data_IF_898435529298
#
_entry.id   IF_898435529298
#
_cell.length_a   1.000
_cell.length_b   1.000
_cell.length_c   1.000
_cell.angle_alpha   90.00
_cell.angle_beta   90.00
_cell.angle_gamma   90.00
#
_symmetry.space_group_name_H-M   'P 1'
#
loop_
_entity.id
_entity.type
_entity.pdbx_description
1 polymer ?
#
# COMPACT_ATOMS: atom_id res chain seq x y z
N UNK A 1 70.68 15.03 24.83
CA UNK A 1 71.69 14.67 24.11
C UNK A 1 71.14 13.23 23.35
N UNK A 2 71.33 12.56 22.00
CA UNK A 2 71.91 13.28 21.03
C UNK A 2 71.50 12.55 19.77
N UNK A 3 71.56 13.33 18.89
CA UNK A 3 71.08 12.51 17.15
C UNK A 3 72.02 11.32 17.33
N UNK A 4 70.95 10.19 16.25
CA UNK A 4 71.40 9.81 15.28
C UNK A 4 70.28 9.27 14.20
N UNK A 5 70.57 9.39 12.79
CA UNK A 5 69.91 9.04 11.48
C UNK A 5 70.86 8.30 10.50
N UNK A 6 70.39 7.55 10.10
CA UNK A 6 71.65 6.75 9.05
C UNK A 6 70.21 6.00 8.09
N UNK A 7 70.23 7.00 6.93
CA UNK A 7 70.57 7.08 5.94
C UNK A 7 70.30 5.55 4.97
N UNK A 8 69.92 5.44 3.91
CA UNK A 8 69.91 4.69 2.65
C UNK A 8 69.20 3.65 2.51
N UNK A 9 68.48 3.29 1.88
CA UNK A 9 68.06 3.11 0.48
C UNK A 9 68.52 1.74 0.17
N UNK A 10 67.83 1.03 -0.26
CA UNK A 10 67.78 -0.25 -1.92
C UNK A 10 66.10 -0.45 -1.90
N UNK A 11 66.28 -0.13 -3.58
CA UNK A 11 64.85 -0.81 -3.69
C UNK A 11 65.05 -1.84 -4.62
N UNK A 12 63.94 -3.57 -3.69
CA UNK A 12 63.74 -5.10 -4.17
C UNK A 12 62.49 -5.10 -3.55
N UNK A 13 61.17 -5.77 -4.27
CA UNK A 13 61.11 -6.18 -5.80
C UNK A 13 59.52 -5.20 -5.89
N UNK A 14 59.41 -5.06 -7.17
CA UNK A 14 57.80 -5.21 -8.02
C UNK A 14 57.39 -6.66 -7.78
N UNK A 15 56.22 -6.68 -6.39
CA UNK A 15 55.96 -8.04 -6.51
C UNK A 15 54.42 -7.84 -6.82
N UNK A 16 54.12 -7.97 -8.46
CA UNK A 16 52.97 -8.32 -8.50
C UNK A 16 52.03 -8.83 -7.70
N UNK A 17 51.48 -8.42 -7.12
CA UNK A 17 50.29 -9.10 -6.32
C UNK A 17 49.23 -9.60 -7.24
N UNK A 18 49.08 -10.52 -7.96
CA UNK A 18 48.02 -11.11 -8.38
C UNK A 18 47.24 -11.00 -7.45
N UNK A 19 45.87 -10.21 -7.37
CA UNK A 19 44.68 -10.44 -6.45
C UNK A 19 44.18 -10.74 -7.60
N UNK A 20 43.94 -12.91 -7.99
CA UNK A 20 43.27 -13.47 -7.95
C UNK A 20 42.06 -12.97 -7.51
N UNK A 21 41.46 -12.34 -7.91
CA UNK A 21 40.05 -11.37 -7.59
C UNK A 21 39.09 -13.34 -7.84
N UNK A 22 38.12 -13.99 -7.09
CA UNK A 22 37.35 -14.76 -7.15
C UNK A 22 36.39 -14.66 -8.24
N UNK A 23 36.41 -14.94 -9.10
CA UNK A 23 35.17 -14.78 -10.16
C UNK A 23 34.02 -15.43 -9.53
N UNK A 24 33.79 -15.35 -8.52
CA UNK A 24 32.69 -15.67 -7.87
C UNK A 24 32.00 -14.69 -8.80
N UNK A 25 31.02 -15.57 -9.88
CA UNK A 25 29.96 -15.01 -10.50
C UNK A 25 28.86 -15.62 -9.18
N UNK A 26 28.43 -14.31 -8.66
CA UNK A 26 27.27 -14.39 -8.28
C UNK A 26 26.26 -14.34 -9.19
N UNK A 27 25.74 -15.50 -9.58
CA UNK A 27 24.48 -15.85 -10.03
C UNK A 27 23.71 -15.96 -8.83
N UNK A 28 23.00 -14.38 -9.12
CA UNK A 28 21.43 -14.34 -8.68
C UNK A 28 20.84 -15.13 -9.53
N UNK A 29 20.49 -16.17 -8.83
CA UNK A 29 19.48 -17.28 -9.23
C UNK A 29 17.93 -16.88 -9.53
N UNK A 30 17.75 -16.15 -10.20
CA UNK A 30 16.89 -15.54 -10.12
C UNK A 30 15.44 -16.37 -10.73
N UNK A 31 14.96 -17.39 -9.40
CA UNK A 31 14.02 -17.94 -9.01
C UNK A 31 13.40 -17.96 -10.64
N UNK A 32 12.01 -18.81 -11.49
CA UNK A 32 11.91 -19.02 -12.20
C UNK A 32 10.24 -18.03 -12.54
N UNK A 33 9.73 -17.29 -12.93
CA UNK A 33 8.87 -16.28 -13.03
C UNK A 33 8.11 -16.26 -11.55
N UNK A 34 8.88 -15.62 -10.59
CA UNK A 34 8.14 -15.44 -9.00
C UNK A 34 6.72 -13.89 -9.75
N UNK A 35 5.83 -15.13 -9.17
CA UNK A 35 4.38 -14.12 -10.18
C UNK A 35 4.24 -13.05 -9.27
N UNK A 36 4.89 -11.40 -10.08
CA UNK A 36 5.12 -10.20 -9.18
C UNK A 36 3.51 -9.69 -9.25
N UNK A 37 3.17 -9.20 -8.73
CA UNK A 37 1.85 -8.64 -8.02
C UNK A 37 2.39 -6.78 -7.52
N UNK A 38 1.55 -6.46 -8.96
CA UNK A 38 1.56 -5.13 -8.36
C UNK A 38 0.24 -4.43 -7.48
N UNK A 39 0.31 -3.14 -7.05
CA UNK A 39 -0.22 -2.68 -6.35
C UNK A 39 -0.73 -1.13 -6.40
N UNK A 40 -1.52 -0.58 -6.61
CA UNK A 40 -1.87 0.54 -6.67
C UNK A 40 -3.28 1.31 -5.60
N UNK A 41 -3.41 2.57 -5.12
CA UNK A 41 -4.00 3.02 -4.64
C UNK A 41 -4.63 4.26 -4.84
N UNK A 42 -5.95 4.71 -4.81
CA UNK A 42 -6.70 5.84 -5.17
C UNK A 42 -7.59 6.23 -4.14
N UNK A 43 -7.67 7.82 -4.05
CA UNK A 43 -8.78 7.89 -2.77
C UNK A 43 -9.84 8.59 -3.73
N UNK A 44 -10.97 8.30 -3.00
CA UNK A 44 -12.26 9.06 -3.70
C UNK A 44 -13.27 9.75 -2.44
N UNK A 45 -13.84 10.82 -2.37
CA UNK A 45 -14.66 11.16 -1.66
C UNK A 45 -15.87 10.05 -1.76
N UNK A 46 -16.49 9.83 -2.69
CA UNK A 46 -17.90 9.17 -2.78
C UNK A 46 -17.85 8.57 -4.37
N UNK A 47 -18.71 7.35 -4.06
CA UNK A 47 -18.48 6.87 -5.72
C UNK A 47 -18.96 7.54 -6.98
N UNK A 48 -19.36 8.65 -7.26
CA UNK A 48 -19.45 9.33 -8.30
C UNK A 48 -17.76 10.08 -8.80
N UNK A 49 -16.82 10.60 -7.40
CA UNK A 49 -15.35 11.00 -7.93
C UNK A 49 -14.90 10.07 -8.01
N UNK A 50 -15.34 8.68 -8.13
CA UNK A 50 -14.27 7.43 -8.43
C UNK A 50 -15.00 7.17 -9.98
N UNK A 51 -16.15 7.53 -10.41
CA UNK A 51 -16.60 7.70 -11.93
C UNK A 51 -15.87 8.25 -12.27
N UNK A 52 -16.36 9.53 -11.78
CA UNK A 52 -15.62 10.61 -12.57
C UNK A 52 -13.90 10.64 -13.21
N UNK A 53 -13.10 9.93 -12.06
CA UNK A 53 -11.70 8.97 -12.63
C UNK A 53 -11.90 8.79 -13.33
N UNK A 54 -12.94 7.82 -14.21
CA UNK A 54 -13.06 6.86 -15.56
C UNK A 54 -13.22 5.55 -14.47
N UNK A 55 -13.41 5.42 -13.85
CA UNK A 55 -13.41 4.13 -13.21
C UNK A 55 -14.59 3.31 -13.37
N UNK A 56 -14.88 1.85 -13.99
CA UNK A 56 -16.09 1.30 -14.13
C UNK A 56 -17.01 1.10 -12.56
N UNK A 57 -18.32 1.93 -13.12
CA UNK A 57 -19.44 2.12 -11.84
C UNK A 57 -19.72 1.05 -11.17
N UNK A 58 -19.63 -0.12 -11.65
CA UNK A 58 -19.36 -1.64 -10.57
C UNK A 58 -18.69 -1.67 -9.70
N UNK A 59 -17.25 -1.03 -10.22
CA UNK A 59 -16.03 -1.18 -9.10
C UNK A 59 -16.30 -0.05 -7.98
N UNK A 60 -16.54 1.05 -8.77
CA UNK A 60 -16.98 2.14 -7.79
C UNK A 60 -18.25 2.34 -6.36
N UNK A 61 -19.26 1.63 -7.37
CA UNK A 61 -20.68 1.47 -6.30
C UNK A 61 -20.16 0.47 -5.12
N UNK A 62 -19.66 -1.02 -5.58
CA UNK A 62 -18.86 -2.07 -4.65
C UNK A 62 -18.03 -1.13 -3.97
N UNK A 63 -17.14 -0.62 -4.02
CA UNK A 63 -16.20 0.23 -3.22
C UNK A 63 -16.21 0.67 -2.23
N UNK A 64 -17.03 2.20 -2.89
CA UNK A 64 -18.21 2.55 -1.80
C UNK A 64 -18.80 1.70 -0.63
N UNK A 65 -19.68 0.92 -1.16
CA UNK A 65 -20.08 0.46 -0.60
C UNK A 65 -19.62 -0.60 0.68
N UNK A 66 -18.45 -1.17 0.69
CA UNK A 66 -17.68 -1.75 0.74
C UNK A 66 -16.95 -1.31 1.99
N UNK A 67 -16.39 -0.17 2.01
CA UNK A 67 -16.12 1.25 2.67
C UNK A 67 -17.12 1.28 3.62
N UNK A 68 -17.97 1.89 3.49
CA UNK A 68 -19.38 1.71 4.41
C UNK A 68 -19.44 1.13 5.30
N UNK A 69 -19.73 -0.53 4.81
CA UNK A 69 -20.07 -1.35 5.46
C UNK A 69 -18.66 -2.08 6.66
N UNK A 70 -17.50 -1.50 6.05
CA UNK A 70 -16.39 -1.21 7.18
C UNK A 70 -16.63 -0.70 8.06
N UNK A 71 -16.37 0.90 7.77
CA UNK A 71 -16.65 1.37 8.41
C UNK A 71 -17.60 1.39 9.88
N UNK A 72 -19.09 1.29 9.19
CA UNK A 72 -20.21 1.46 10.28
C UNK A 72 -19.33 -0.23 11.11
N UNK A 73 -18.95 -1.32 10.97
CA UNK A 73 -18.13 -2.32 11.53
C UNK A 73 -17.00 -2.23 12.85
N UNK A 74 -16.26 -0.77 12.17
CA UNK A 74 -14.85 -0.12 12.73
C UNK A 74 -14.32 1.00 13.18
N UNK A 75 -15.57 2.05 13.26
CA UNK A 75 -14.75 2.96 12.90
C UNK A 75 -15.03 3.21 14.78
N UNK A 76 -13.57 3.47 15.09
CA UNK A 76 -13.60 3.58 16.63
C UNK A 76 -14.67 4.44 17.23
N UNK A 77 -15.23 4.33 18.44
CA UNK A 77 -16.04 5.30 19.30
C UNK A 77 -15.10 5.65 20.79
N UNK A 78 -15.54 6.94 20.93
CA UNK A 78 -14.98 7.82 21.96
C UNK A 78 -16.51 8.86 22.92
N UNK A 79 -15.74 8.66 24.00
CA UNK A 79 -16.63 8.91 24.91
C UNK A 79 -17.14 10.47 24.63
N UNK A 80 -15.75 11.32 24.51
CA UNK A 80 -15.85 13.15 24.83
C UNK A 80 -15.20 13.26 23.21
N UNK A 81 -15.68 14.40 23.07
CA UNK A 81 -15.73 14.97 20.95
C UNK A 81 -14.12 14.77 21.04
N UNK A 82 -13.18 15.29 22.16
CA UNK A 82 -11.67 15.80 22.14
C UNK A 82 -11.27 14.77 21.95
N UNK A 83 -11.64 13.44 22.52
CA UNK A 83 -10.68 12.45 22.44
C UNK A 83 -10.85 11.97 20.58
N UNK A 84 -11.91 12.05 19.81
CA UNK A 84 -12.01 11.16 18.69
C UNK A 84 -11.63 12.78 17.99
N UNK A 85 -11.72 13.96 18.29
CA UNK A 85 -10.91 14.57 17.30
C UNK A 85 -9.21 15.07 17.36
N UNK A 86 -8.78 14.03 18.32
CA UNK A 86 -7.22 14.45 18.80
C UNK A 86 -6.74 12.89 17.77
N UNK A 87 -7.19 11.97 17.82
CA UNK A 87 -6.93 10.56 17.08
C UNK A 87 -7.19 10.97 15.04
N UNK A 88 -8.44 12.16 15.16
CA UNK A 88 -8.88 12.46 13.55
C UNK A 88 -9.08 13.64 13.71
N UNK A 89 -9.24 14.42 13.09
CA UNK A 89 -9.25 16.09 12.88
C UNK A 89 -10.23 16.83 13.21
N UNK A 90 -10.70 18.10 13.53
CA UNK A 90 -11.16 18.71 14.67
C UNK A 90 -12.68 19.21 13.67
N UNK A 91 -14.01 18.92 13.84
CA UNK A 91 -15.17 18.45 13.06
C UNK A 91 -15.40 17.86 12.69
N UNK A 92 -14.09 16.43 12.67
CA UNK A 92 -14.69 15.27 11.76
C UNK A 92 -15.03 14.31 12.35
N UNK A 93 -15.88 14.85 13.47
CA UNK A 93 -16.36 13.67 14.73
C UNK A 93 -17.64 13.81 14.60
N UNK A 94 -18.55 13.32 15.01
CA UNK A 94 -20.16 13.06 15.37
C UNK A 94 -20.92 11.85 16.58
N UNK A 95 -21.35 12.75 16.82
CA UNK A 95 -22.58 11.78 17.72
C UNK A 95 -22.87 10.79 17.13
N UNK A 96 -22.42 9.45 17.49
CA UNK A 96 -23.68 7.77 16.75
C UNK A 96 -24.75 8.27 17.59
N UNK A 97 -25.52 8.04 16.90
CA UNK A 97 -27.25 7.81 17.27
C UNK A 97 -27.66 6.56 17.90
N UNK A 98 -26.83 5.94 17.66
CA UNK A 98 -27.20 3.94 17.78
C UNK A 98 -26.15 3.36 19.31
N UNK A 99 -24.97 4.32 19.98
CA UNK A 99 -24.38 4.25 20.99
C UNK A 99 -23.73 5.76 22.34
N UNK A 100 -24.94 7.14 21.42
CA UNK A 100 -24.49 7.89 22.14
C UNK A 100 -23.24 8.19 22.27
N UNK A 101 -21.95 7.42 21.44
CA UNK A 101 -20.76 7.85 21.65
C UNK A 101 -20.05 8.62 20.09
N UNK A 102 -18.55 9.38 20.58
CA UNK A 102 -18.15 10.17 19.70
C UNK A 102 -17.75 9.28 18.43
N UNK A 103 -17.63 9.29 16.85
CA UNK A 103 -16.97 8.38 15.92
C UNK A 103 -16.99 9.61 15.11
N UNK A 104 -15.68 9.42 13.99
CA UNK A 104 -15.24 10.00 13.07
C UNK A 104 -16.12 9.92 12.02
N UNK A 105 -16.57 10.99 10.98
CA UNK A 105 -17.19 11.45 9.92
C UNK A 105 -16.63 9.99 9.02
N UNK A 106 -17.64 9.17 7.85
CA UNK A 106 -16.85 8.55 6.63
C UNK A 106 -16.60 10.20 5.59
N UNK A 107 -15.22 9.78 5.81
CA UNK A 107 -14.67 11.01 4.83
C UNK A 107 -14.37 10.73 3.27
N UNK A 108 -14.06 9.48 2.95
CA UNK A 108 -14.41 8.38 1.81
C UNK A 108 -13.82 7.05 1.81
N UNK A 109 -13.43 6.51 0.80
CA UNK A 109 -12.76 5.41 0.50
C UNK A 109 -11.51 5.43 -0.57
N UNK A 110 -10.64 4.42 -0.16
CA UNK A 110 -9.86 3.72 -1.06
C UNK A 110 -10.23 2.66 -1.82
N UNK A 111 -9.98 2.90 -3.04
CA UNK A 111 -9.49 2.27 -4.07
C UNK A 111 -8.40 0.98 -4.45
N UNK A 112 -8.26 -0.05 -4.24
CA UNK A 112 -6.67 -1.21 -4.00
C UNK A 112 -6.87 -1.56 -4.86
N UNK A 113 -5.95 -1.72 -6.12
CA UNK A 113 -5.85 -2.59 -7.26
C UNK A 113 -5.03 -3.40 -7.32
N UNK A 114 -5.25 -4.41 -6.98
CA UNK A 114 -3.60 -5.37 -7.67
C UNK A 114 -4.01 -6.47 -8.33
N UNK A 115 -2.83 -6.17 -9.21
CA UNK A 115 -2.29 -6.46 -11.01
C UNK A 115 -1.82 -7.96 -11.08
N UNK A 116 -1.29 -8.97 -11.22
CA UNK A 116 -0.77 -9.67 -11.23
C UNK A 116 -0.26 -9.39 -12.88
N UNK A 117 0.87 -9.13 -13.11
CA UNK A 117 1.95 -8.69 -14.52
C UNK A 117 2.09 -11.05 -14.76
N UNK A 118 1.58 -10.54 -16.12
CA UNK A 118 2.05 -12.04 -17.07
C UNK A 118 3.83 -11.73 -16.56
N UNK A 119 3.87 -12.72 -16.85
CA UNK A 119 5.67 -13.30 -16.35
C UNK A 119 6.02 -13.04 -18.00
N UNK A 120 7.49 -12.34 -17.51
CA UNK A 120 8.21 -11.56 -18.62
C UNK A 120 8.51 -11.87 -19.77
N UNK A 121 7.65 -11.75 -20.64
CA UNK A 121 7.88 -11.46 -22.18
C UNK A 121 9.00 -11.82 -23.18
N UNK A 122 9.88 -11.13 -22.28
CA UNK A 122 11.34 -10.98 -22.73
C UNK A 122 12.14 -11.93 -23.49
N UNK A 123 11.44 -13.37 -23.35
CA UNK A 123 11.69 -14.57 -24.27
C UNK A 123 10.55 -14.87 -25.58
N UNK A 124 9.27 -14.26 -25.23
CA UNK A 124 8.72 -13.96 -26.24
C UNK A 124 8.81 -13.03 -27.72
N UNK A 125 9.14 -12.07 -27.19
CA UNK A 125 9.24 -10.97 -28.29
C UNK A 125 10.71 -11.07 -29.10
N UNK A 126 11.62 -11.91 -29.60
CA UNK A 126 12.68 -12.38 -30.11
C UNK A 126 12.25 -12.65 -31.34
N UNK A 127 10.90 -12.80 -31.39
CA UNK A 127 10.00 -13.57 -33.16
C UNK A 127 8.99 -12.30 -33.59
N UNK A 128 8.33 -11.69 -32.52
CA UNK A 128 7.35 -10.42 -32.75
C UNK A 128 8.19 -8.97 -33.58
N UNK A 129 8.79 -8.78 -34.37
CA UNK A 129 9.68 -7.95 -34.85
C UNK A 129 8.14 -6.89 -35.71
N UNK A 130 8.72 -5.40 -35.75
CA UNK A 130 7.91 -4.16 -36.63
C UNK A 130 6.52 -4.03 -36.66
N UNK A 131 6.35 -3.38 -35.74
CA UNK A 131 5.07 -2.26 -36.05
C UNK A 131 5.71 -0.92 -35.13
N UNK A 132 5.42 0.49 -35.99
CA UNK A 132 6.02 1.85 -35.54
C UNK A 132 5.08 2.02 -34.27
N UNK A 133 5.53 2.87 -33.90
CA UNK A 133 5.00 3.72 -32.16
C UNK A 133 4.56 5.09 -32.81
N UNK A 134 3.52 5.31 -32.24
CA UNK A 134 2.55 6.04 -32.13
C UNK A 134 0.98 6.00 -31.68
N UNK A 135 0.92 5.72 -30.09
CA UNK A 135 -0.18 5.73 -29.64
C UNK A 135 -0.33 5.66 -27.82
N UNK A 136 -1.31 6.59 -27.49
CA UNK A 136 -1.56 7.01 -25.75
C UNK A 136 -1.36 5.70 -24.86
N UNK A 137 -0.77 5.94 -24.15
CA UNK A 137 -0.77 4.82 -23.15
C UNK A 137 -2.11 3.94 -22.72
N UNK A 138 -3.30 4.95 -22.46
CA UNK A 138 -4.85 4.29 -22.36
C UNK A 138 -5.48 3.41 -23.80
N UNK A 139 -4.98 3.81 -24.61
CA UNK A 139 -4.91 2.72 -25.85
C UNK A 139 -4.25 1.26 -26.00
N UNK A 140 -2.67 1.78 -25.28
CA UNK A 140 -2.37 0.55 -25.40
C UNK A 140 -2.83 -0.32 -23.75
N UNK A 141 -3.56 -0.12 -22.95
CA UNK A 141 -3.99 -1.34 -22.02
C UNK A 141 -5.39 -1.85 -23.08
N UNK A 142 -6.17 -1.00 -24.17
CA UNK A 142 -7.51 -1.82 -24.70
C UNK A 142 -6.87 -2.72 -25.89
N UNK A 143 -5.66 -2.52 -26.27
CA UNK A 143 -5.26 -3.50 -26.96
C UNK A 143 -4.68 -4.79 -26.05
N UNK A 144 -4.77 -5.02 -25.31
CA UNK A 144 -4.40 -6.12 -24.79
C UNK A 144 -5.85 -7.21 -24.20
N UNK A 145 -7.02 -6.97 -24.71
CA UNK A 145 -8.03 -7.26 -24.80
C UNK A 145 -8.43 -8.34 -26.42
N UNK A 146 -7.09 -8.48 -26.65
CA UNK A 146 -7.29 -9.09 -27.81
C UNK A 146 -6.04 -10.22 -28.56
N UNK A 147 -5.26 -10.73 -27.34
CA UNK A 147 -4.34 -11.92 -27.07
C UNK A 147 -5.27 -13.21 -26.21
N UNK A 148 -5.46 -14.17 -26.42
CA UNK A 148 -5.63 -15.38 -25.56
C UNK A 148 -4.78 -15.80 -24.94
N UNK A 149 -3.96 -15.04 -24.15
CA UNK A 149 -2.99 -15.14 -23.24
C UNK A 149 -2.36 -14.50 -21.98
N UNK A 150 -2.85 -15.54 -20.91
CA UNK A 150 -2.75 -15.01 -19.37
C UNK A 150 -3.51 -13.78 -19.03
N UNK A 151 -4.91 -14.49 -18.68
CA UNK A 151 -5.47 -13.12 -18.28
C UNK A 151 -5.50 -12.16 -17.19
N UNK A 152 -4.58 -11.11 -17.42
CA UNK A 152 -4.56 -10.54 -16.22
C UNK A 152 -5.30 -10.64 -15.21
N UNK A 153 -5.02 -11.04 -14.08
CA UNK A 153 -5.63 -11.33 -12.82
C UNK A 153 -5.65 -9.96 -12.19
N UNK A 154 -6.74 -9.22 -12.07
CA UNK A 154 -7.01 -7.98 -11.13
C UNK A 154 -7.88 -8.25 -10.23
N UNK A 155 -7.22 -7.64 -8.98
CA UNK A 155 -8.23 -8.26 -7.59
C UNK A 155 -8.45 -6.11 -7.21
N UNK A 156 -9.73 -6.09 -6.51
CA UNK A 156 -9.81 -4.73 -5.89
C UNK A 156 -10.12 -4.70 -4.46
N UNK A 157 -10.11 -4.04 -3.83
CA UNK A 157 -10.28 -4.14 -2.01
C UNK A 157 -10.61 -2.27 -1.98
N UNK A 158 -11.32 -2.35 -0.97
CA UNK A 158 -11.68 -0.89 -0.43
C UNK A 158 -11.74 -0.92 0.81
N UNK A 159 -10.97 0.54 1.36
CA UNK A 159 -11.06 0.68 2.64
C UNK A 159 -11.78 2.18 2.95
N UNK A 160 -12.17 2.26 4.44
CA UNK A 160 -12.74 3.63 4.67
C UNK A 160 -11.71 4.43 4.81
N UNK A 161 -12.25 5.44 4.21
CA UNK A 161 -10.82 6.74 4.62
C UNK A 161 -11.67 7.90 5.84
N UNK A 162 -10.93 8.83 6.29
CA UNK A 162 -11.12 9.45 7.32
C UNK A 162 -9.47 10.92 7.45
N UNK A 163 -11.07 12.25 7.51
CA UNK A 163 -9.40 12.81 8.15
C UNK A 163 -8.93 12.93 9.14
N UNK A 164 -6.93 12.93 8.76
CA UNK A 164 -6.37 13.20 10.09
C UNK A 164 -5.51 14.54 9.94
N UNK A 165 -5.64 15.33 10.87
CA UNK A 165 -4.41 15.82 10.90
C UNK A 165 -2.75 15.64 10.50
N UNK A 166 -1.84 15.69 10.23
CA UNK A 166 -0.43 15.49 10.00
C UNK A 166 0.15 16.32 10.64
N UNK A 167 1.43 15.77 11.02
CA UNK A 167 2.16 16.63 11.78
C UNK A 167 3.15 18.43 11.74
N UNK A 168 2.40 18.48 10.69
CA UNK A 168 2.99 19.87 10.06
C UNK A 168 1.44 20.77 10.21
N UNK A 169 0.08 19.94 10.80
CA UNK A 169 -0.65 20.52 11.10
C UNK A 169 -1.81 20.50 9.42
N UNK A 170 -1.30 19.74 8.77
CA UNK A 170 -2.05 19.88 7.48
C UNK A 170 -3.07 18.81 7.59
N UNK A 171 -3.98 18.59 6.45
CA UNK A 171 -5.58 17.63 6.62
C UNK A 171 -5.06 16.64 5.69
N UNK A 172 -4.91 15.13 5.86
CA UNK A 172 -4.99 14.37 4.56
C UNK A 172 -5.51 13.22 5.08
N UNK A 173 -6.36 12.46 3.71
CA UNK A 173 -7.13 11.61 4.48
C UNK A 173 -6.04 9.86 4.26
N UNK A 174 -6.51 8.94 5.06
CA UNK A 174 -6.23 8.16 6.27
C UNK A 174 -7.09 6.88 6.40
N UNK A 175 -6.47 5.95 5.89
CA UNK A 175 -7.16 4.32 6.39
C UNK A 175 -6.76 4.18 7.83
N UNK A 176 -7.82 3.51 8.60
CA UNK A 176 -7.60 3.13 10.00
C UNK A 176 -6.28 2.13 10.06
N UNK A 177 -5.95 0.98 9.01
CA UNK A 177 -4.89 0.33 8.97
C UNK A 177 -3.95 1.17 8.56
N UNK A 178 -3.93 1.90 7.94
CA UNK A 178 -2.79 3.35 7.60
C UNK A 178 -1.98 3.85 8.68
N UNK A 179 -2.86 4.35 9.60
CA UNK A 179 -3.14 5.06 11.30
C UNK A 179 -1.99 3.77 11.77
N UNK A 180 -3.08 2.21 11.98
CA UNK A 180 -2.07 1.53 12.62
C UNK A 180 -1.12 0.89 12.49
N UNK A 181 -0.74 1.21 11.12
CA UNK A 181 0.99 0.26 10.67
C UNK A 181 1.62 1.90 10.81
N UNK A 182 1.17 2.87 11.09
CA UNK A 182 2.00 3.78 11.40
C UNK A 182 2.54 4.26 13.14
N UNK A 183 1.56 3.21 13.91
CA UNK A 183 1.83 2.99 14.98
C UNK A 183 1.11 3.66 15.61
N UNK A 184 -0.38 4.24 15.20
CA UNK A 184 -1.71 4.53 16.22
C UNK A 184 -1.70 3.42 17.08
N UNK A 185 -2.24 3.86 18.51
CA UNK A 185 -3.16 3.25 19.28
C UNK A 185 -4.57 3.41 19.74
N UNK A 186 -4.75 4.44 19.01
CA UNK A 186 -6.27 5.02 19.39
C UNK A 186 -6.33 4.97 21.11
N UNK A 187 -5.79 5.44 22.42
CA UNK A 187 -5.67 4.82 23.59
C UNK A 187 -7.00 5.43 24.05
N UNK A 188 -7.91 6.71 23.74
CA UNK A 188 -8.72 6.93 24.35
C UNK A 188 -10.00 6.05 24.06
N UNK A 189 -10.18 5.12 23.08
CA UNK A 189 -11.27 4.42 22.29
C UNK A 189 -12.10 3.54 23.84
N UNK A 190 -13.29 4.04 23.65
CA UNK A 190 -14.66 3.49 24.32
C UNK A 190 -14.72 1.69 23.78
N UNK A 191 -13.80 0.74 24.62
CA UNK A 191 -14.23 -0.45 24.35
C UNK A 191 -15.12 -1.37 25.88
N UNK A 192 -16.14 -1.97 24.77
CA UNK A 192 -16.64 -2.82 26.16
C UNK A 192 -16.30 -3.79 26.21
N UNK A 193 -15.20 -4.46 25.60
CA UNK A 193 -14.02 -6.01 26.11
C UNK A 193 -12.95 -4.77 26.44
N UNK A 194 -12.45 -5.62 27.61
CA UNK A 194 -11.22 -5.19 28.59
C UNK A 194 -9.78 -5.36 27.45
N UNK A 195 -9.29 -3.65 27.55
CA UNK A 195 -8.36 -3.44 26.55
C UNK A 195 -7.55 -4.46 26.35
N UNK A 196 -7.21 -5.28 25.09
CA UNK A 196 -5.83 -6.14 25.10
C UNK A 196 -5.05 -4.87 25.16
N UNK A 197 -3.87 -5.07 25.69
CA UNK A 197 -2.54 -4.62 25.96
C UNK A 197 -2.45 -4.08 24.33
N UNK A 198 -1.94 -2.62 23.81
CA UNK A 198 -1.43 -2.22 22.90
C UNK A 198 -0.18 -2.60 22.82
N UNK A 199 0.26 -2.94 21.55
CA UNK A 199 1.15 -3.41 20.93
C UNK A 199 1.39 -5.49 21.36
N UNK A 200 -0.10 -5.77 21.74
CA UNK A 200 0.32 -7.21 22.20
C UNK A 200 0.31 -8.30 20.96
N UNK A 201 0.31 -9.45 20.74
CA UNK A 201 0.48 -10.20 19.82
C UNK A 201 -1.06 -10.51 19.44
N UNK A 202 -1.75 -10.32 20.24
CA UNK A 202 -3.52 -10.56 20.39
C UNK A 202 -4.13 -9.15 19.98
N UNK A 203 -3.44 -8.47 20.22
CA UNK A 203 -4.20 -6.82 19.81
C UNK A 203 -3.73 -7.00 17.83
N UNK A 204 -2.61 -6.87 17.75
CA UNK A 204 -2.05 -7.01 16.59
C UNK A 204 -2.88 -7.86 15.64
N UNK A 205 -3.07 -8.86 15.77
CA UNK A 205 -4.09 -10.24 15.23
C UNK A 205 -5.36 -9.70 14.70
N UNK A 206 -5.61 -9.07 16.26
CA UNK A 206 -7.39 -8.94 15.95
C UNK A 206 -7.69 -7.42 15.20
N UNK A 207 -6.66 -6.66 15.42
CA UNK A 207 -6.61 -5.22 14.59
C UNK A 207 -6.26 -6.13 12.82
N UNK A 208 -5.59 -6.87 12.61
CA UNK A 208 -5.05 -7.25 11.08
C UNK A 208 -6.26 -7.74 10.90
N UNK A 209 -7.05 -8.63 11.22
CA UNK A 209 -8.69 -8.96 10.57
C UNK A 209 -9.30 -8.25 10.58
N UNK A 210 -10.07 -7.29 11.44
CA UNK A 210 -10.63 -6.18 11.20
C UNK A 210 -10.52 -5.41 10.47
N UNK A 211 -9.17 -4.61 10.19
CA UNK A 211 -8.90 -3.75 9.10
C UNK A 211 -8.30 -4.27 8.06
N UNK A 212 -8.57 -5.82 7.53
CA UNK A 212 -8.01 -6.71 6.60
C UNK A 212 -8.71 -6.21 5.45
N UNK A 213 -8.40 -5.47 3.91
CA UNK A 213 -8.89 -4.79 2.68
C UNK A 213 -9.89 -5.95 2.52
N UNK A 214 -11.48 -5.55 2.35
CA UNK A 214 -12.39 -5.95 2.05
C UNK A 214 -12.46 -5.93 0.40
N UNK A 215 -12.11 -7.75 -0.24
CA UNK A 215 -11.55 -7.91 -1.45
C UNK A 215 -13.14 -7.58 -1.76
N UNK A 216 -13.73 -6.83 -3.57
CA UNK A 216 -14.51 -6.69 -3.91
C UNK A 216 -15.00 -7.81 -4.77
N UNK A 217 -15.66 -8.61 -4.36
CA UNK A 217 -16.24 -10.14 -4.79
C UNK A 217 -17.13 -10.19 -5.83
N UNK A 218 -17.80 -8.92 -6.06
CA UNK A 218 -19.09 -8.70 -6.93
C UNK A 218 -18.28 -8.19 -8.26
N UNK A 219 -17.39 -8.22 -8.46
CA UNK A 219 -16.65 -7.40 -9.67
C UNK A 219 -15.42 -8.09 -9.66
N UNK A 220 -14.85 -9.26 -9.44
CA UNK A 220 -13.94 -10.37 -9.89
C UNK A 220 -14.71 -11.00 -11.73
N UNK A 221 -14.94 -9.98 -12.46
CA UNK A 221 -15.40 -10.89 -14.02
C UNK A 221 -14.29 -9.86 -14.50
N UNK A 222 -13.78 -10.92 -15.63
CA UNK A 222 -12.76 -10.57 -16.63
C UNK A 222 -13.73 -9.40 -17.67
#
# INVERSE_FOLDING_TARGET
MLMRALQTLVFVWIGVCFFVVPAGLASDELGPDAQRWISSTAFFENANACMWAGIPKQVCQSGYRSAYRQHVRIAPAYRQQEDCEADFAPGECFVSGASHLWAPWLSGFSLITHARLPPSSLHAHRQAQKTPVDRSWWQNLQGIKASPEVATRVRYFSEPLYWERDHQGGLRLTSLREKLRNGEQFANVFSRRPPLRAGSALWTRQLARLFEPQRLIDVAVP
#
